data_IF_766699610466
#
_entry.id   IF_766699610466
#
_cell.length_a   1.000
_cell.length_b   1.000
_cell.length_c   1.000
_cell.angle_alpha   90.00
_cell.angle_beta   90.00
_cell.angle_gamma   90.00
#
_symmetry.space_group_name_H-M   'P 1'
#
loop_
_entity.id
_entity.type
_entity.pdbx_description
1 polymer ?
#
# COMPACT_ATOMS: atom_id res chain seq x y z
N UNK A 1 -19.75 27.26 11.45
CA UNK A 1 -18.42 26.25 11.77
C UNK A 1 -17.64 25.76 10.63
N UNK A 2 -16.71 26.27 10.55
CA UNK A 2 -15.85 25.64 9.39
C UNK A 2 -15.62 24.09 9.51
N UNK A 3 -15.96 23.62 8.36
CA UNK A 3 -15.74 22.20 8.51
C UNK A 3 -15.36 22.10 7.15
N UNK A 4 -14.69 20.70 6.42
CA UNK A 4 -14.52 20.20 4.87
C UNK A 4 -15.45 18.90 4.39
N UNK A 5 -16.23 19.54 3.77
CA UNK A 5 -17.72 18.78 3.07
C UNK A 5 -16.93 18.06 1.55
N UNK A 6 -16.52 17.02 1.33
CA UNK A 6 -16.31 16.33 0.39
C UNK A 6 -14.78 16.85 -0.56
N UNK A 7 -14.19 17.61 0.56
CA UNK A 7 -12.55 17.79 0.23
C UNK A 7 -12.70 19.14 0.16
N UNK A 8 -13.76 19.92 -0.02
CA UNK A 8 -13.95 21.37 0.39
C UNK A 8 -14.40 21.95 0.90
N UNK A 9 -13.76 23.61 1.74
CA UNK A 9 -13.87 23.96 3.16
C UNK A 9 -15.66 24.61 2.71
N UNK A 10 -16.04 24.48 3.90
CA UNK A 10 -17.75 24.93 3.63
C UNK A 10 -17.92 25.71 5.33
N UNK A 11 -18.47 26.58 5.56
CA UNK A 11 -18.40 27.72 6.45
C UNK A 11 -19.86 27.11 6.18
N UNK A 12 -20.56 26.34 7.72
CA UNK A 12 -21.78 25.97 7.56
C UNK A 12 -22.46 26.18 9.09
N UNK A 13 -23.99 26.67 9.11
CA UNK A 13 -24.50 26.90 10.43
C UNK A 13 -25.12 25.67 11.03
N UNK A 14 -25.22 23.81 10.34
CA UNK A 14 -25.62 23.27 10.63
C UNK A 14 -24.73 22.52 11.83
N UNK A 15 -25.83 21.71 13.12
CA UNK A 15 -24.86 21.72 13.97
C UNK A 15 -24.84 20.20 13.97
N UNK A 16 -25.27 19.43 12.94
CA UNK A 16 -24.70 17.67 12.97
C UNK A 16 -24.62 17.59 11.60
N UNK A 17 -24.03 16.21 11.05
CA UNK A 17 -24.25 15.51 10.13
C UNK A 17 -24.73 15.05 9.57
N UNK A 18 -26.19 14.77 9.86
CA UNK A 18 -26.94 14.53 9.13
C UNK A 18 -28.03 16.09 8.45
N UNK A 19 -28.05 17.06 8.96
CA UNK A 19 -28.00 17.99 8.66
C UNK A 19 -27.48 18.49 7.67
N UNK A 20 -25.98 18.49 7.80
CA UNK A 20 -25.57 18.47 6.25
C UNK A 20 -25.92 17.97 5.08
N UNK A 21 -26.02 16.61 5.41
CA UNK A 21 -26.07 15.41 4.19
C UNK A 21 -27.80 16.14 3.68
N UNK A 22 -28.63 15.96 4.48
CA UNK A 22 -30.17 16.84 3.74
C UNK A 22 -29.84 17.78 3.04
N UNK A 23 -28.91 18.93 3.44
CA UNK A 23 -28.67 20.36 2.87
C UNK A 23 -28.20 19.66 1.31
N UNK A 24 -27.36 18.52 1.34
CA UNK A 24 -25.95 18.28 0.20
C UNK A 24 -26.21 16.74 -0.96
N UNK A 25 -27.32 16.30 -0.43
CA UNK A 25 -27.94 15.34 -0.69
C UNK A 25 -29.21 14.48 -0.22
N UNK A 26 -28.91 13.38 -0.09
CA UNK A 26 -30.10 12.20 0.15
C UNK A 26 -30.29 12.14 1.53
N UNK A 27 -31.37 11.57 2.15
CA UNK A 27 -31.00 10.64 3.26
C UNK A 27 -30.77 9.65 3.43
N UNK A 28 -30.92 8.81 2.48
CA UNK A 28 -30.18 7.11 1.82
C UNK A 28 -28.41 7.33 1.59
N UNK A 29 -27.68 9.02 1.92
CA UNK A 29 -26.68 8.68 1.51
C UNK A 29 -25.82 8.30 2.76
N UNK A 30 -24.69 8.03 1.98
CA UNK A 30 -23.68 7.18 3.44
C UNK A 30 -22.61 8.51 3.96
N UNK A 31 -22.59 8.89 5.15
CA UNK A 31 -21.75 9.58 5.92
C UNK A 31 -20.65 9.06 6.48
N UNK A 32 -19.51 9.91 6.27
CA UNK A 32 -18.46 9.16 6.71
C UNK A 32 -17.54 10.76 7.81
N UNK A 33 -17.31 10.74 8.82
CA UNK A 33 -17.79 11.55 9.88
C UNK A 33 -15.70 11.40 10.45
N UNK A 34 -14.59 11.92 9.72
CA UNK A 34 -13.56 11.70 10.48
C UNK A 34 -12.60 10.30 10.45
N UNK A 35 -13.21 9.77 8.82
CA UNK A 35 -12.55 8.14 9.03
C UNK A 35 -13.87 7.21 9.68
N UNK A 36 -14.81 7.63 9.93
CA UNK A 36 -15.81 6.48 10.43
C UNK A 36 -17.22 6.67 9.78
N UNK A 37 -17.84 5.62 9.02
CA UNK A 37 -18.91 6.03 8.41
C UNK A 37 -19.72 5.69 9.94
N UNK A 38 -20.54 6.68 10.06
CA UNK A 38 -21.90 7.36 10.96
C UNK A 38 -23.31 6.00 10.52
N UNK A 39 -23.38 5.86 11.70
CA UNK A 39 -24.94 5.34 11.44
C UNK A 39 -25.94 5.93 12.13
N UNK A 40 -25.90 6.89 13.18
CA UNK A 40 -26.46 7.19 13.65
C UNK A 40 -25.79 8.97 13.55
N UNK A 41 -26.94 9.87 14.03
CA UNK A 41 -26.39 11.34 13.77
C UNK A 41 -25.51 11.66 14.46
N UNK A 42 -24.39 12.78 14.47
CA UNK A 42 -23.41 13.25 15.61
C UNK A 42 -23.27 14.75 15.47
N UNK A 43 -23.23 15.18 15.87
CA UNK A 43 -22.25 16.80 16.58
C UNK A 43 -21.18 17.00 15.69
N UNK A 44 -21.02 17.98 14.89
CA UNK A 44 -20.37 18.56 14.09
C UNK A 44 -19.53 19.43 15.07
N UNK A 45 -18.21 19.49 14.69
CA UNK A 45 -17.43 20.29 15.44
C UNK A 45 -16.15 21.14 14.43
N UNK A 46 -15.51 22.19 14.71
CA UNK A 46 -14.50 23.21 13.65
C UNK A 46 -13.80 22.35 13.61
N UNK A 47 -13.84 22.17 12.02
CA UNK A 47 -12.71 21.42 11.22
C UNK A 47 -12.41 19.99 11.22
N UNK A 48 -13.82 19.73 11.45
CA UNK A 48 -14.04 18.26 11.42
C UNK A 48 -14.40 17.96 9.66
N UNK A 49 -13.88 16.58 9.34
CA UNK A 49 -13.87 16.12 7.75
C UNK A 49 -15.35 15.21 7.76
N UNK A 50 -15.88 16.19 7.14
CA UNK A 50 -17.53 15.16 6.75
C UNK A 50 -17.48 14.67 5.14
N UNK A 51 -17.81 13.12 4.94
CA UNK A 51 -17.78 13.10 3.26
C UNK A 51 -19.29 11.98 3.03
N UNK A 52 -19.99 12.88 2.27
CA UNK A 52 -21.32 12.46 1.78
C UNK A 52 -21.48 11.49 0.49
N UNK A 53 -21.54 9.95 0.80
CA UNK A 53 -21.46 9.45 -0.23
C UNK A 53 -22.89 9.33 -1.09
N UNK A 54 -22.94 9.53 -2.26
CA UNK A 54 -24.48 9.09 -3.10
C UNK A 54 -24.41 8.01 -3.49
N UNK A 55 -25.36 7.26 -3.09
CA UNK A 55 -25.58 5.29 -3.32
C UNK A 55 -25.61 5.44 -4.92
N UNK A 56 -24.92 4.50 -5.89
CA UNK A 56 -25.10 4.05 -6.91
C UNK A 56 -24.34 5.65 -7.80
N UNK A 57 -24.05 6.68 -7.28
CA UNK A 57 -23.39 7.99 -8.46
C UNK A 57 -21.89 7.68 -8.31
N UNK A 58 -21.31 7.45 -9.12
CA UNK A 58 -20.28 7.69 -9.77
C UNK A 58 -19.78 9.03 -9.25
N UNK A 59 -18.51 9.74 -8.09
CA UNK A 59 -18.07 10.68 -8.35
C UNK A 59 -17.68 11.62 -8.87
N UNK A 60 -16.84 12.63 -9.07
CA UNK A 60 -16.37 13.20 -9.82
C UNK A 60 -14.76 12.79 -9.29
N UNK A 61 -13.87 13.42 -10.05
CA UNK A 61 -12.75 12.90 -9.96
C UNK A 61 -11.73 13.33 -8.25
N UNK A 62 -12.29 14.85 -7.95
CA UNK A 62 -11.85 15.52 -6.78
C UNK A 62 -12.56 14.44 -5.66
N UNK A 63 -14.23 14.66 -5.48
CA UNK A 63 -14.81 13.87 -4.95
C UNK A 63 -14.64 12.16 -4.24
N UNK A 64 -14.09 11.83 -5.33
CA UNK A 64 -13.57 10.56 -5.54
C UNK A 64 -12.44 10.20 -4.38
N UNK A 65 -11.17 10.72 -4.82
CA UNK A 65 -10.07 10.90 -4.36
C UNK A 65 -10.30 11.38 -2.67
N UNK A 66 -11.25 12.49 -2.66
CA UNK A 66 -11.61 12.32 -1.20
C UNK A 66 -12.17 11.81 -0.29
N UNK A 67 -12.91 10.82 -1.01
CA UNK A 67 -14.17 9.60 -0.76
C UNK A 67 -12.84 8.58 -0.40
N UNK A 68 -11.92 8.29 -1.36
CA UNK A 68 -11.23 6.93 -0.98
C UNK A 68 -10.07 7.82 0.46
N UNK A 69 -9.85 9.19 0.60
CA UNK A 69 -9.70 9.38 1.75
C UNK A 69 -10.22 9.51 3.25
N UNK A 70 -11.49 9.40 2.72
CA UNK A 70 -12.58 9.63 3.59
C UNK A 70 -12.37 8.59 4.86
N UNK A 71 -12.18 7.54 4.40
CA UNK A 71 -12.09 6.18 5.23
C UNK A 71 -10.52 5.95 6.13
N UNK A 72 -9.34 6.90 5.80
CA UNK A 72 -8.80 6.71 6.39
C UNK A 72 -8.76 7.17 7.48
N UNK A 73 -7.99 7.51 8.50
CA UNK A 73 -7.82 7.57 10.21
C UNK A 73 -6.99 9.27 9.87
N UNK A 74 -7.45 10.36 10.49
CA UNK A 74 -7.02 11.35 10.35
C UNK A 74 -5.79 11.60 10.34
N UNK A 75 -5.18 12.61 9.38
CA UNK A 75 -3.71 13.36 9.27
C UNK A 75 -2.79 12.01 8.72
N UNK A 76 -3.34 10.49 8.79
CA UNK A 76 -2.41 9.50 8.33
C UNK A 76 -2.60 9.96 6.63
N UNK A 77 -3.38 10.05 5.83
CA UNK A 77 -3.51 10.47 4.76
C UNK A 77 -2.33 11.59 4.00
N UNK A 78 -2.21 12.27 4.26
CA UNK A 78 -1.28 13.42 3.80
C UNK A 78 0.24 12.84 3.77
N UNK A 79 0.80 12.06 5.09
CA UNK A 79 1.94 11.47 5.14
C UNK A 79 2.23 10.46 4.14
N UNK A 80 1.03 9.76 3.66
CA UNK A 80 0.97 8.46 3.33
C UNK A 80 0.64 8.96 1.39
N UNK A 81 0.34 10.30 0.93
CA UNK A 81 0.42 10.73 0.23
C UNK A 81 1.91 11.88 -0.56
N UNK A 82 2.74 11.92 0.83
CA UNK A 82 3.65 12.26 0.21
C UNK A 82 5.04 11.17 0.31
N UNK A 83 4.32 9.72 0.63
CA UNK A 83 5.60 8.88 0.51
C UNK A 83 5.78 8.45 -0.78
N UNK A 84 7.20 7.68 -0.69
CA UNK A 84 7.64 7.45 -1.81
C UNK A 84 8.42 6.11 -1.77
N UNK A 85 7.62 5.13 -2.05
CA UNK A 85 8.17 3.81 -1.95
C UNK A 85 8.53 2.84 -3.19
N UNK A 86 9.71 2.57 -3.19
CA UNK A 86 10.16 1.43 -4.42
C UNK A 86 9.62 -0.03 -3.94
N UNK A 87 9.28 -0.85 -4.88
CA UNK A 87 9.07 -2.17 -4.66
C UNK A 87 10.32 -3.39 -5.86
N UNK A 88 10.97 -4.22 -4.99
CA UNK A 88 11.99 -4.19 -5.58
C UNK A 88 11.30 -6.08 -5.46
N UNK A 89 10.67 -6.60 -6.92
CA UNK A 89 10.72 -7.65 -7.45
C UNK A 89 8.83 -7.86 -6.97
N UNK A 90 8.50 -8.33 -7.56
CA UNK A 90 6.91 -8.05 -7.87
C UNK A 90 6.16 -9.66 -8.02
N UNK A 91 7.02 -10.26 -7.50
CA UNK A 91 6.58 -11.75 -6.63
C UNK A 91 5.16 -11.80 -5.93
N UNK A 92 5.14 -12.74 -5.61
CA UNK A 92 4.38 -12.85 -4.14
C UNK A 92 3.87 -12.14 -3.14
N UNK A 93 5.22 -11.46 -2.92
CA UNK A 93 5.05 -10.26 -2.04
C UNK A 93 4.89 -8.92 -2.48
N UNK A 94 5.44 -8.58 -3.46
CA UNK A 94 5.78 -7.28 -3.93
C UNK A 94 4.50 -7.33 -4.83
N UNK A 95 3.95 -8.12 -5.50
CA UNK A 95 2.25 -7.65 -6.13
C UNK A 95 1.37 -7.29 -4.98
N UNK A 96 1.32 -8.29 -4.09
CA UNK A 96 -0.01 -7.66 -2.64
C UNK A 96 0.57 -6.76 -2.54
N UNK A 97 1.70 -6.32 -1.99
CA UNK A 97 2.15 -4.92 -1.51
C UNK A 97 1.91 -3.84 -2.11
N UNK A 98 1.87 -3.92 -3.34
CA UNK A 98 2.06 -2.53 -4.58
C UNK A 98 0.79 -2.58 -4.43
N UNK A 99 -0.52 -3.43 -4.71
CA UNK A 99 -2.02 -3.37 -4.18
C UNK A 99 -2.52 -2.65 -2.99
N UNK A 100 -1.67 -3.17 -1.65
CA UNK A 100 -2.29 -3.09 -0.64
C UNK A 100 -2.05 -1.44 -0.10
N UNK A 101 -0.25 -1.18 -0.41
CA UNK A 101 -0.17 0.51 -0.96
C UNK A 101 -0.77 1.34 -2.08
N UNK A 102 -1.09 1.01 -2.91
CA UNK A 102 -2.24 1.83 -3.70
C UNK A 102 -3.56 2.03 -3.34
N UNK A 103 -4.05 0.73 -2.37
CA UNK A 103 -5.27 0.80 -1.99
C UNK A 103 -5.07 2.06 -0.57
N UNK A 104 -4.23 2.11 0.23
CA UNK A 104 -3.95 2.98 1.26
C UNK A 104 -3.55 5.07 0.61
N UNK A 105 -3.45 4.80 -0.58
CA UNK A 105 -3.01 5.81 -1.29
C UNK A 105 -1.46 6.51 -1.03
N UNK A 106 -0.64 5.35 -0.97
CA UNK A 106 0.72 5.74 -1.36
C UNK A 106 0.94 6.88 -2.50
N UNK A 107 1.78 7.84 -1.86
CA UNK A 107 1.59 8.72 -2.95
C UNK A 107 2.56 8.29 -4.50
N UNK A 108 3.49 7.68 -4.24
CA UNK A 108 4.69 7.11 -5.33
C UNK A 108 4.96 6.26 -5.28
N UNK A 109 4.66 4.87 -6.27
CA UNK A 109 5.17 3.91 -6.19
C UNK A 109 5.98 3.64 -7.45
N UNK A 110 6.94 2.99 -6.96
CA UNK A 110 8.09 2.22 -8.08
C UNK A 110 7.97 0.96 -7.76
N UNK A 111 7.48 0.54 -9.09
CA UNK A 111 7.57 -1.37 -9.16
C UNK A 111 8.73 -1.53 -10.38
N UNK A 112 9.78 -2.03 -9.70
CA UNK A 112 10.85 -2.78 -10.33
C UNK A 112 10.69 -4.57 -10.49
N UNK A 113 10.67 -5.00 -11.67
CA UNK A 113 11.16 -6.35 -12.23
C UNK A 113 11.20 -6.40 -13.36
N UNK A 114 12.14 -7.97 -14.24
CA UNK A 114 12.22 -8.08 -15.31
C UNK A 114 11.65 -8.98 -15.65
N UNK A 115 10.55 -10.34 -15.13
CA UNK A 115 10.23 -11.25 -15.15
C UNK A 115 8.57 -10.97 -15.93
N UNK A 116 8.11 -11.81 -16.67
CA UNK A 116 7.06 -11.79 -17.42
C UNK A 116 6.10 -12.60 -16.12
N UNK A 117 4.48 -12.67 -16.38
CA UNK A 117 3.51 -13.30 -15.50
C UNK A 117 3.15 -14.42 -16.23
N UNK A 118 3.36 -15.80 -15.14
CA UNK A 118 3.36 -17.31 -15.93
C UNK A 118 2.04 -17.60 -15.46
N UNK A 119 1.60 -18.71 -15.70
CA UNK A 119 0.26 -19.48 -14.93
C UNK A 119 0.75 -20.14 -13.45
N UNK A 120 2.36 -20.57 -13.51
CA UNK A 120 2.91 -20.98 -12.14
C UNK A 120 2.96 -19.85 -10.88
N UNK A 121 1.89 -18.36 -11.34
CA UNK A 121 2.62 -16.90 -10.67
C UNK A 121 0.82 -16.93 -9.80
N UNK A 122 0.05 -17.29 -10.92
CA UNK A 122 -1.49 -17.09 -9.86
C UNK A 122 -2.06 -17.62 -9.37
N UNK A 123 -1.08 -18.80 -8.25
CA UNK A 123 -1.75 -19.26 -7.45
C UNK A 123 -1.44 -18.10 -6.12
N UNK A 124 -0.39 -17.35 -6.16
CA UNK A 124 -0.30 -16.53 -5.23
C UNK A 124 0.35 -14.78 -5.63
N UNK A 125 0.29 -14.16 -6.51
CA UNK A 125 1.05 -13.24 -7.33
C UNK A 125 -0.36 -12.77 -7.44
N UNK A 126 -0.88 -11.22 -7.47
CA UNK A 126 -2.00 -10.47 -7.76
C UNK A 126 -1.92 -10.00 -9.18
N UNK A 127 -2.28 -11.15 -9.92
CA UNK A 127 -1.99 -11.48 -11.23
C UNK A 127 -3.37 -11.50 -12.04
N UNK A 128 -4.12 -11.54 -13.17
CA UNK A 128 -4.90 -12.00 -13.42
C UNK A 128 -4.48 -12.93 -14.75
N UNK A 129 -5.47 -13.77 -15.34
CA UNK A 129 -5.32 -14.54 -16.30
C UNK A 129 -5.70 -13.87 -17.73
N UNK A 130 -5.90 -12.87 -17.42
CA UNK A 130 -5.87 -12.12 -18.31
C UNK A 130 -4.10 -11.21 -18.59
N UNK A 131 -3.37 -11.43 -17.85
CA UNK A 131 -2.07 -11.03 -17.47
C UNK A 131 -0.93 -11.60 -18.23
N UNK A 132 -1.26 -13.03 -18.74
CA UNK A 132 -0.74 -14.09 -18.84
C UNK A 132 0.10 -13.56 -20.07
N UNK A 133 2.04 -13.70 -20.03
CA UNK A 133 2.71 -13.02 -20.64
C UNK A 133 3.26 -11.91 -20.78
N UNK A 134 2.47 -11.13 -20.27
CA UNK A 134 2.84 -9.31 -20.01
C UNK A 134 3.91 -8.91 -19.03
N UNK A 135 4.65 -8.44 -19.47
CA UNK A 135 5.83 -7.50 -18.07
C UNK A 135 4.75 -7.72 -16.69
N UNK A 136 5.69 -8.19 -15.51
CA UNK A 136 4.62 -8.01 -14.24
C UNK A 136 4.74 -6.72 -13.80
N UNK A 137 5.59 -5.93 -14.20
CA UNK A 137 5.40 -4.14 -13.99
C UNK A 137 4.21 -3.72 -14.57
N UNK A 138 4.45 -3.80 -15.87
CA UNK A 138 3.45 -3.19 -16.44
C UNK A 138 2.01 -3.98 -16.28
N UNK A 139 1.47 -5.07 -15.94
CA UNK A 139 0.35 -5.30 -15.51
C UNK A 139 0.15 -5.22 -14.27
N UNK A 140 1.01 -5.17 -13.36
CA UNK A 140 0.70 -4.15 -11.99
C UNK A 140 0.03 -3.06 -11.98
N UNK A 141 1.11 -2.41 -13.00
CA UNK A 141 1.04 -1.36 -13.16
C UNK A 141 -0.31 -0.51 -13.41
N UNK A 142 -1.11 -1.16 -14.03
CA UNK A 142 -2.71 -1.16 -14.86
C UNK A 142 -3.84 -1.82 -13.89
N UNK A 143 -3.44 -2.75 -12.99
CA UNK A 143 -4.30 -2.76 -12.05
C UNK A 143 -4.20 -1.38 -11.01
N UNK A 144 -3.19 -0.79 -10.85
CA UNK A 144 -3.10 -0.14 -9.77
C UNK A 144 -4.09 0.97 -10.04
N UNK A 145 -3.50 1.49 -11.23
CA UNK A 145 -4.18 2.58 -12.12
C UNK A 145 -5.81 2.51 -12.05
N UNK A 146 -6.38 1.27 -11.84
CA UNK A 146 -7.93 0.95 -11.83
C UNK A 146 -8.40 0.77 -10.58
N UNK A 147 -7.44 0.13 -9.63
CA UNK A 147 -7.65 1.06 -8.08
C UNK A 147 -7.60 2.49 -7.26
N UNK A 148 -6.51 2.70 -8.01
CA UNK A 148 -6.04 4.62 -7.21
C UNK A 148 -5.46 5.18 -8.08
N UNK A 149 -6.61 6.04 -9.67
CA UNK A 149 -5.72 6.83 -10.46
C UNK A 149 -4.92 7.84 -9.80
N UNK A 150 -5.25 8.25 -8.58
CA UNK A 150 -4.69 9.41 -7.39
C UNK A 150 -3.16 9.27 -7.49
N UNK A 151 -2.57 7.83 -7.37
CA UNK A 151 -0.97 7.81 -7.10
C UNK A 151 -0.49 7.78 -8.28
N UNK A 152 0.81 8.07 -8.21
CA UNK A 152 1.86 7.99 -9.08
C UNK A 152 2.38 6.79 -9.21
N UNK A 153 2.61 6.30 -10.58
CA UNK A 153 3.35 4.95 -10.69
C UNK A 153 4.37 4.84 -11.78
N UNK A 154 5.69 4.68 -11.24
CA UNK A 154 6.94 4.19 -11.98
C UNK A 154 6.85 3.06 -12.23
N UNK A 155 7.18 2.20 -13.61
CA UNK A 155 7.87 1.33 -13.37
C UNK A 155 9.34 1.36 -14.21
N UNK A 156 10.41 0.20 -13.87
CA UNK A 156 11.46 -0.04 -14.40
C UNK A 156 11.56 -1.67 -14.81
N UNK A 157 11.20 -2.23 -15.55
CA UNK A 157 11.55 -3.58 -16.22
C UNK A 157 12.76 -4.06 -16.56
N UNK A 158 13.32 -4.06 -15.80
CA UNK A 158 14.91 -4.06 -15.64
C UNK A 158 15.44 -5.49 -14.43
N UNK A 159 16.54 -5.93 -14.53
CA UNK A 159 16.87 -7.04 -13.65
C UNK A 159 17.83 -6.06 -12.19
N UNK A 160 17.61 -5.69 -11.25
CA UNK A 160 18.28 -4.98 -10.18
C UNK A 160 19.65 -6.33 -9.94
N UNK A 161 20.27 -5.68 -9.98
CA UNK A 161 22.02 -5.64 -9.64
C UNK A 161 22.58 -4.34 -8.96
N UNK A 162 23.86 -4.77 -8.04
CA UNK A 162 24.59 -4.13 -7.82
C UNK A 162 25.04 -2.30 -8.16
N UNK A 163 25.24 -2.46 -9.53
CA UNK A 163 25.39 -0.81 -10.17
C UNK A 163 24.51 -0.57 -10.41
N UNK A 164 23.40 -0.66 -10.29
CA UNK A 164 21.86 0.05 -10.51
C UNK A 164 21.18 0.32 -9.32
N UNK A 165 21.41 0.07 -8.51
CA UNK A 165 20.31 0.01 -7.21
C UNK A 165 20.80 2.01 -6.79
N UNK A 166 21.29 2.18 -6.85
CA UNK A 166 21.44 3.96 -6.59
C UNK A 166 20.75 4.54 -7.66
N UNK A 167 21.05 4.49 -8.95
CA UNK A 167 20.37 4.58 -9.40
C UNK A 167 18.60 4.57 -9.62
N UNK A 168 18.19 2.97 -9.52
CA UNK A 168 16.90 3.22 -9.47
C UNK A 168 16.28 3.57 -8.12
N UNK A 169 16.81 3.36 -6.72
CA UNK A 169 16.17 4.00 -5.66
C UNK A 169 16.74 5.00 -5.04
N UNK A 170 16.85 5.71 -5.84
CA UNK A 170 17.31 7.44 -5.60
C UNK A 170 16.55 8.34 -5.51
N UNK A 171 15.92 9.17 -4.14
CA UNK A 171 15.04 10.16 -3.80
C UNK A 171 13.79 9.15 -3.35
N UNK A 172 13.92 7.44 -3.15
CA UNK A 172 13.09 6.94 -2.42
C UNK A 172 13.04 6.93 -0.75
N UNK A 173 11.86 7.20 0.07
CA UNK A 173 12.56 6.65 1.34
C UNK A 173 12.40 5.41 2.13
N UNK A 174 11.38 4.63 0.95
CA UNK A 174 11.66 3.04 1.57
C UNK A 174 11.77 2.04 0.04
N UNK A 175 12.52 1.01 0.84
CA UNK A 175 12.39 -0.13 -0.82
C UNK A 175 11.75 -1.28 0.25
N UNK A 176 10.71 -1.93 -0.51
CA UNK A 176 10.12 -3.22 -0.23
C UNK A 176 11.38 -3.86 -1.01
N UNK A 177 11.68 -5.05 -0.32
CA UNK A 177 12.61 -6.14 -0.86
C UNK A 177 11.51 -7.06 -0.71
N UNK A 178 11.35 -7.83 -2.29
CA UNK A 178 10.11 -8.84 -2.14
C UNK A 178 10.99 -10.17 -3.10
N UNK A 179 12.19 -10.53 -3.44
CA UNK A 179 13.09 -11.34 -4.01
C UNK A 179 12.69 -12.54 -3.48
N UNK A 180 12.86 -14.12 -4.07
CA UNK A 180 12.98 -15.16 -3.93
C UNK A 180 14.25 -15.84 -2.66
N UNK A 181 15.51 -15.38 -3.90
CA UNK A 181 16.62 -15.44 -3.94
C UNK A 181 17.31 -14.79 -2.83
N UNK A 182 18.37 -15.88 -1.54
CA UNK A 182 18.68 -15.23 -0.61
C UNK A 182 19.91 -13.89 -1.12
N UNK A 183 20.78 -14.61 -2.30
CA UNK A 183 21.98 -14.40 -2.85
C UNK A 183 21.56 -12.36 -3.38
N UNK A 184 20.34 -12.31 -3.94
CA UNK A 184 19.76 -11.30 -4.98
C UNK A 184 19.50 -10.32 -3.50
N UNK A 185 18.73 -11.02 -2.77
CA UNK A 185 18.27 -10.01 -1.44
C UNK A 185 19.22 -9.23 -0.79
N UNK A 186 20.47 -10.04 -0.82
CA UNK A 186 21.54 -9.80 0.37
C UNK A 186 22.27 -8.61 -0.82
N UNK A 187 22.51 -8.84 -1.88
CA UNK A 187 23.05 -7.63 -2.90
C UNK A 187 21.99 -6.44 -2.81
N UNK A 188 20.71 -6.46 -2.95
CA UNK A 188 20.27 -5.08 -2.41
C UNK A 188 20.32 -4.38 -1.56
N UNK A 189 19.96 -5.31 -0.15
CA UNK A 189 19.81 -5.06 1.04
C UNK A 189 21.49 -4.01 1.28
N UNK A 190 22.43 -4.95 0.80
CA UNK A 190 23.89 -4.43 1.04
C UNK A 190 24.08 -2.92 0.29
N UNK A 191 24.16 -3.41 -0.60
CA UNK A 191 23.83 -1.99 -1.85
C UNK A 191 23.51 -0.80 -1.04
N UNK A 192 22.17 -0.83 -1.20
CA UNK A 192 21.56 -0.42 -0.44
C UNK A 192 21.82 0.62 0.66
N UNK A 193 21.95 -0.32 1.77
CA UNK A 193 22.42 0.21 2.80
C UNK A 193 23.88 1.54 2.91
N UNK A 194 24.50 0.76 1.63
CA UNK A 194 25.99 1.32 1.72
C UNK A 194 25.74 2.84 1.09
N UNK A 195 24.85 2.34 0.23
CA UNK A 195 25.21 3.72 -1.13
C UNK A 195 23.72 4.70 -1.01
N UNK A 196 22.62 4.31 -0.59
CA UNK A 196 21.46 5.08 0.38
C UNK A 196 21.19 5.56 1.63
N UNK A 197 21.75 6.59 2.06
CA UNK A 197 22.30 6.84 3.64
C UNK A 197 20.96 6.79 4.15
N UNK A 198 19.79 7.10 3.84
CA UNK A 198 18.94 7.78 4.49
C UNK A 198 17.35 6.29 3.97
N UNK A 199 17.60 5.53 3.34
CA UNK A 199 16.68 4.39 2.90
C UNK A 199 16.07 3.51 3.48
N UNK A 200 15.02 3.45 3.85
CA UNK A 200 14.57 2.16 5.20
C UNK A 200 14.11 0.95 3.79
N UNK A 201 14.66 -0.53 4.49
CA UNK A 201 14.08 -1.03 3.72
C UNK A 201 13.33 -1.91 4.89
N UNK A 202 12.45 -2.71 4.16
CA UNK A 202 11.41 -3.38 4.16
C UNK A 202 11.40 -5.20 3.99
N UNK A 203 11.80 -5.86 4.43
CA UNK A 203 12.27 -7.51 3.91
C UNK A 203 11.41 -8.45 4.14
N UNK A 204 11.14 -9.04 3.08
CA UNK A 204 10.36 -10.21 3.76
C UNK A 204 11.16 -11.77 3.70
N UNK A 205 11.12 -12.73 4.70
CA UNK A 205 11.26 -13.85 4.34
C UNK A 205 10.85 -15.36 5.91
N UNK A 206 10.93 -16.16 5.08
CA UNK A 206 10.52 -17.21 5.74
C UNK A 206 9.16 -16.94 5.79
N UNK A 207 7.58 -18.09 4.70
CA UNK A 207 6.25 -17.67 4.70
C UNK A 207 6.09 -19.02 4.07
N UNK A 208 6.67 -19.69 3.53
CA UNK A 208 5.94 -20.83 2.61
C UNK A 208 5.51 -21.86 3.52
N UNK A 209 4.37 -22.91 2.84
CA UNK A 209 3.75 -23.68 3.40
C UNK A 209 2.31 -23.17 4.01
N UNK A 210 2.09 -23.86 4.67
CA UNK A 210 0.23 -23.26 5.49
C UNK A 210 0.50 -23.43 7.28
N UNK A 211 2.17 -23.51 7.62
CA UNK A 211 1.36 -23.43 8.98
C UNK A 211 0.90 -21.75 9.46
N UNK A 212 1.30 -22.06 10.68
CA UNK A 212 0.15 -21.01 11.92
C UNK A 212 0.60 -19.83 11.59
N UNK A 213 0.21 -18.44 10.88
CA UNK A 213 0.46 -17.37 10.36
C UNK A 213 1.26 -16.42 11.51
N UNK A 214 0.35 -16.63 12.62
CA UNK A 214 1.20 -15.73 14.10
C UNK A 214 2.83 -16.12 14.23
N UNK A 215 2.92 -17.05 13.51
CA UNK A 215 4.78 -17.35 13.70
C UNK A 215 4.87 -15.86 12.33
N UNK A 216 4.51 -15.28 11.67
CA UNK A 216 5.31 -14.59 11.10
C UNK A 216 4.92 -13.32 12.14
N UNK A 217 6.11 -12.43 12.01
CA UNK A 217 6.45 -11.11 13.07
C UNK A 217 7.46 -10.16 12.11
N UNK A 218 7.18 -9.63 12.12
CA UNK A 218 8.16 -8.11 11.75
C UNK A 218 8.88 -8.07 13.04
N UNK A 219 9.99 -7.97 12.67
CA UNK A 219 11.28 -7.28 13.28
C UNK A 219 12.05 -6.50 12.74
N UNK A 220 12.77 -5.33 14.23
CA UNK A 220 13.67 -4.37 13.95
C UNK A 220 14.86 -5.01 13.72
N UNK A 221 15.51 -5.56 12.66
CA UNK A 221 17.31 -6.28 12.91
C UNK A 221 18.28 -4.86 12.94
N UNK A 222 18.14 -4.15 12.06
CA UNK A 222 19.08 -2.69 12.49
C UNK A 222 18.21 -1.55 11.91
N UNK A 223 18.93 -0.34 12.66
CA UNK A 223 18.65 1.00 12.05
C UNK A 223 17.46 1.32 11.09
N UNK A 224 17.69 0.80 10.19
CA UNK A 224 17.12 0.99 8.74
C UNK A 224 17.01 -0.22 7.61
N UNK A 225 16.71 -1.34 8.78
CA UNK A 225 16.20 -3.05 8.12
C UNK A 225 14.99 -3.59 9.17
N UNK A 226 14.12 -3.83 8.56
CA UNK A 226 12.92 -4.24 9.12
C UNK A 226 12.82 -5.93 8.36
N UNK A 227 12.78 -7.02 9.04
CA UNK A 227 12.24 -8.03 8.40
C UNK A 227 10.53 -8.84 8.89
N UNK A 228 9.77 -8.92 7.97
CA UNK A 228 8.72 -9.67 7.51
C UNK A 228 8.68 -11.16 8.09
N UNK A 229 7.88 -11.65 8.59
CA UNK A 229 7.82 -13.38 8.20
C UNK A 229 8.32 -13.91 9.35
N UNK A 230 8.36 -15.33 9.55
CA UNK A 230 9.14 -16.53 10.49
C UNK A 230 10.73 -16.97 10.44
N UNK A 231 11.07 -16.43 9.43
CA UNK A 231 12.47 -17.08 9.09
C UNK A 231 13.00 -18.10 9.16
N UNK A 232 12.04 -19.04 8.97
CA UNK A 232 12.57 -20.47 9.39
C UNK A 232 11.69 -21.14 7.95
N UNK A 233 10.84 -20.62 7.40
CA UNK A 233 9.88 -21.69 6.52
C UNK A 233 9.93 -21.10 4.87
N UNK A 234 11.33 -21.48 4.73
CA UNK A 234 11.64 -21.62 2.91
C UNK A 234 10.68 -22.09 2.13
N UNK A 235 10.71 -22.28 0.87
CA UNK A 235 9.84 -22.71 -0.17
C UNK A 235 10.97 -23.91 -0.81
N UNK A 236 9.90 -25.46 -1.09
CA UNK A 236 10.79 -26.52 -1.16
C UNK A 236 10.19 -27.54 -1.74
N UNK A 237 10.73 -28.81 -1.91
CA UNK A 237 9.92 -29.95 -2.61
C UNK A 237 8.77 -29.98 -1.21
N UNK A 238 7.52 -30.27 -1.54
CA UNK A 238 6.90 -30.51 -0.79
C UNK A 238 6.21 -29.32 0.04
N UNK A 239 6.90 -27.80 0.06
CA UNK A 239 6.43 -26.76 0.89
C UNK A 239 5.93 -25.95 -0.42
N UNK A 240 5.01 -25.56 -0.84
CA UNK A 240 4.83 -24.45 -2.29
C UNK A 240 4.68 -23.52 -1.11
N UNK A 241 4.70 -22.12 -1.88
CA UNK A 241 4.29 -20.66 -1.47
C UNK A 241 2.41 -20.66 -1.26
N UNK A 242 1.92 -20.72 -0.04
CA UNK A 242 0.59 -20.55 -0.62
C UNK A 242 -0.45 -18.87 -0.33
N UNK A 243 -1.04 -18.60 -1.26
CA UNK A 243 -2.09 -17.71 -1.22
C UNK A 243 -1.95 -16.62 0.25
N UNK A 244 -2.65 -17.20 1.35
CA UNK A 244 -3.07 -16.63 2.37
C UNK A 244 -1.70 -16.47 3.08
N UNK A 245 -0.86 -17.23 3.60
CA UNK A 245 0.23 -16.78 4.03
C UNK A 245 1.55 -16.00 3.63
N UNK A 246 1.50 -15.73 2.05
CA UNK A 246 2.09 -15.07 1.70
C UNK A 246 1.37 -13.94 1.50
N UNK A 247 0.07 -13.61 1.38
CA UNK A 247 -0.39 -12.21 1.68
C UNK A 247 -0.69 -11.64 3.09
N UNK A 248 -0.07 -12.25 3.99
CA UNK A 248 -0.14 -12.28 5.99
C UNK A 248 0.98 -11.72 5.46
N UNK A 249 2.69 -12.09 5.38
CA UNK A 249 3.83 -11.64 5.15
C UNK A 249 3.81 -10.17 4.04
N UNK A 250 2.69 -10.64 3.38
CA UNK A 250 3.22 -8.90 2.28
C UNK A 250 2.21 -7.76 3.23
N UNK A 251 1.13 -8.45 4.11
CA UNK A 251 0.48 -7.63 4.79
C UNK A 251 1.12 -7.03 5.37
N UNK A 252 2.50 -7.50 6.34
CA UNK A 252 3.07 -7.44 7.67
C UNK A 252 4.05 -6.43 6.96
N UNK A 253 4.49 -6.32 5.68
CA UNK A 253 5.08 -5.71 4.93
C UNK A 253 4.79 -4.32 5.16
N UNK A 254 3.45 -4.57 4.35
CA UNK A 254 2.83 -3.42 3.34
C UNK A 254 2.77 -2.41 5.06
N UNK A 255 1.88 -3.27 6.28
CA UNK A 255 1.86 -2.52 7.15
C UNK A 255 2.94 -1.80 7.94
N UNK A 256 3.61 -2.31 7.95
CA UNK A 256 5.47 -1.79 8.55
C UNK A 256 5.57 -0.32 7.39
N UNK A 257 5.33 -0.37 6.23
CA UNK A 257 5.89 0.43 5.14
C UNK A 257 4.90 1.64 5.39
N UNK A 258 3.84 1.73 5.82
CA UNK A 258 2.41 2.27 6.28
C UNK A 258 2.93 3.00 8.07
N UNK A 259 3.58 2.45 8.02
CA UNK A 259 4.09 2.72 9.77
C UNK A 259 5.18 3.69 9.67
N UNK A 260 6.13 3.03 8.72
CA UNK A 260 7.31 4.10 8.47
C UNK A 260 6.78 5.43 8.05
N UNK A 261 5.52 5.45 7.25
CA UNK A 261 5.43 6.84 6.49
C UNK A 261 4.85 7.68 7.28
N UNK A 262 4.24 7.10 8.30
CA UNK A 262 3.79 8.12 9.54
C UNK A 262 4.78 8.27 10.93
N UNK A 263 6.15 7.87 10.68
CA UNK A 263 6.81 8.07 11.84
C UNK A 263 7.58 7.09 12.58
N UNK A 264 6.22 6.02 12.40
CA UNK A 264 6.20 4.73 13.51
C UNK A 264 6.73 3.74 13.25
N UNK A 265 8.00 3.66 13.44
CA UNK A 265 9.32 3.01 13.93
C UNK A 265 9.79 1.40 14.81
N UNK A 266 8.44 1.59 15.67
CA UNK A 266 8.70 0.24 16.86
C UNK A 266 8.13 -0.78 16.48
N UNK A 267 8.41 -2.22 16.87
CA UNK A 267 8.46 -3.22 15.89
C UNK A 267 7.50 -3.84 17.50
#
# INVERSE_FOLDING_TARGET
MRITLNGKELDTVCQTAFEVREQSGSATDIVILNGFQIANDSKLSENDVLNIIRKGVMPDEEELESMMVARHTPYVHQQLKNGKVAIAGLGGLGSNIAVMLARIGVGQLLLVDFDIVEPSNLNRQSYYVSHLGRHKTTALKEQIEQINPFIKVEIKTVKITEDNVTELFAGYDIICEAFDKADQKSILINSALEQLPQVKIVSGSGMAGYDSSNLIQTRKLMNRLYVCGDLENAAGVGKGLMAPRVSICAGHQANMILRILIGEEEV
#
